data_IF_140510342699
#
_entry.id   IF_140510342699
#
_cell.length_a   1.000
_cell.length_b   1.000
_cell.length_c   1.000
_cell.angle_alpha   90.00
_cell.angle_beta   90.00
_cell.angle_gamma   90.00
#
_symmetry.space_group_name_H-M   'P 1'
#
loop_
_entity.id
_entity.type
_entity.pdbx_description
1 polymer ?
#
# COMPACT_ATOMS: atom_id res chain seq x y z
N UNK A 1 6.01 -5.92 16.53
CA UNK A 1 6.27 -4.94 16.90
C UNK A 1 7.45 -4.50 16.35
N UNK A 2 7.65 -2.81 16.77
CA UNK A 2 8.22 -1.86 15.99
C UNK A 2 9.52 -1.66 16.96
N UNK A 3 9.65 -1.65 17.90
CA UNK A 3 10.51 -1.49 18.96
C UNK A 3 10.96 -0.46 19.41
N UNK A 4 10.07 0.55 18.91
CA UNK A 4 10.69 1.37 19.37
C UNK A 4 10.00 2.81 19.39
N UNK A 5 8.25 2.20 19.74
CA UNK A 5 7.20 2.94 19.96
C UNK A 5 6.30 2.64 19.10
N UNK A 6 4.86 3.78 18.64
CA UNK A 6 3.89 3.46 18.44
C UNK A 6 4.08 3.62 16.91
N UNK A 7 3.61 2.82 15.77
CA UNK A 7 3.46 2.76 14.64
C UNK A 7 2.04 2.89 14.09
N UNK A 8 1.43 2.99 12.73
CA UNK A 8 0.35 3.13 12.45
C UNK A 8 0.01 1.80 11.42
N UNK A 9 -0.83 1.35 10.89
CA UNK A 9 -0.97 0.03 10.10
C UNK A 9 -2.40 0.32 10.02
N UNK A 10 -2.81 0.64 8.47
CA UNK A 10 -4.09 0.78 8.28
C UNK A 10 -4.45 0.49 6.68
N UNK A 11 -5.74 -0.38 6.93
CA UNK A 11 -5.70 -1.08 5.47
C UNK A 11 -7.33 -0.51 4.65
N UNK A 12 -7.78 -0.58 3.65
CA UNK A 12 -8.67 0.16 3.13
C UNK A 12 -9.06 -0.51 1.99
N UNK A 13 -10.10 -0.39 0.68
CA UNK A 13 -10.29 -1.62 -0.26
C UNK A 13 -11.24 -0.36 -0.60
N UNK A 14 -10.82 0.43 -2.19
CA UNK A 14 -11.57 1.39 -2.56
C UNK A 14 -12.44 0.88 -3.28
N UNK A 15 -13.53 1.99 -3.88
CA UNK A 15 -14.20 1.83 -5.04
C UNK A 15 -13.14 1.60 -6.60
N UNK A 16 -13.72 0.84 -7.34
CA UNK A 16 -13.51 0.65 -8.75
C UNK A 16 -13.99 1.72 -9.65
N UNK A 17 -14.66 2.32 -9.17
CA UNK A 17 -15.28 3.88 -9.75
C UNK A 17 -14.02 5.30 -9.86
N UNK A 18 -13.63 4.76 -11.50
CA UNK A 18 -12.79 6.41 -11.51
C UNK A 18 -13.04 7.82 -11.07
N UNK A 19 -11.72 8.30 -10.59
CA UNK A 19 -12.29 9.50 -10.06
C UNK A 19 -12.74 9.61 -8.47
N UNK A 20 -13.58 8.76 -7.93
CA UNK A 20 -14.47 8.49 -6.81
C UNK A 20 -13.06 7.82 -5.74
N UNK A 21 -12.75 6.98 -6.25
CA UNK A 21 -11.28 6.17 -5.55
C UNK A 21 -10.25 6.97 -5.10
N UNK A 22 -10.10 8.22 -6.37
CA UNK A 22 -9.10 9.35 -6.67
C UNK A 22 -9.63 9.96 -4.46
N UNK A 23 -10.81 10.13 -4.47
CA UNK A 23 -11.37 10.92 -3.91
C UNK A 23 -11.36 10.74 -2.48
N UNK A 24 -11.32 9.03 -2.05
CA UNK A 24 -11.79 8.34 -1.57
C UNK A 24 -10.30 8.17 -0.58
N UNK A 25 -9.27 8.27 -1.51
CA UNK A 25 -8.11 8.04 -1.16
C UNK A 25 -7.33 9.66 -0.35
N UNK A 26 -8.05 10.29 -0.97
CA UNK A 26 -7.30 11.97 -0.31
C UNK A 26 -8.16 12.29 1.04
N UNK A 27 -9.34 11.40 1.08
CA UNK A 27 -10.06 11.37 2.50
C UNK A 27 -9.06 10.75 3.70
N UNK A 28 -8.99 9.89 2.99
CA UNK A 28 -8.34 8.37 3.57
C UNK A 28 -7.10 9.33 4.40
N UNK A 29 -6.22 9.73 3.46
CA UNK A 29 -4.90 10.39 4.08
C UNK A 29 -5.11 11.37 4.86
N UNK A 30 -5.92 12.32 4.53
CA UNK A 30 -6.70 13.06 5.31
C UNK A 30 -6.87 13.01 6.82
N UNK A 31 -7.56 11.80 6.89
CA UNK A 31 -7.71 10.94 8.75
C UNK A 31 -6.30 10.74 8.63
N UNK A 32 -5.56 9.66 8.28
CA UNK A 32 -4.16 9.28 8.45
C UNK A 32 -3.47 10.59 9.36
N UNK A 33 -3.53 11.79 8.88
CA UNK A 33 -2.68 12.58 9.19
C UNK A 33 -2.28 13.26 10.51
N UNK A 34 -3.09 12.63 11.59
CA UNK A 34 -2.76 12.59 12.89
C UNK A 34 -1.97 11.64 13.69
N UNK A 35 -2.51 10.20 12.64
CA UNK A 35 -1.52 9.34 13.70
C UNK A 35 -0.08 8.68 13.85
N UNK A 36 0.40 7.91 14.62
CA UNK A 36 1.91 7.88 14.57
C UNK A 36 2.27 7.37 13.27
N UNK A 37 3.50 7.95 13.35
CA UNK A 37 4.45 7.32 12.33
C UNK A 37 5.51 6.51 13.14
N UNK A 38 6.03 5.59 12.10
CA UNK A 38 5.90 5.39 10.86
C UNK A 38 4.42 4.94 10.66
N UNK A 39 4.19 5.14 9.55
CA UNK A 39 2.80 4.64 8.95
C UNK A 39 3.00 3.60 7.62
N UNK A 40 2.26 2.50 7.68
CA UNK A 40 1.80 1.82 6.35
C UNK A 40 0.22 1.52 6.17
N UNK A 41 0.25 1.86 4.99
CA UNK A 41 -1.25 2.06 4.78
C UNK A 41 -1.30 1.04 3.25
N UNK A 42 -2.37 -0.25 3.30
CA UNK A 42 -2.25 -0.89 2.03
C UNK A 42 -3.86 -1.53 1.67
N UNK A 43 -3.74 -2.55 0.85
CA UNK A 43 -4.98 -2.63 0.05
C UNK A 43 -4.71 -2.85 -1.35
N UNK A 44 -6.34 -2.66 -1.52
CA UNK A 44 -6.77 -2.68 -3.20
C UNK A 44 -7.41 -1.25 -3.32
N UNK A 45 -6.59 -0.62 -3.76
CA UNK A 45 -7.17 0.71 -3.96
C UNK A 45 -7.48 1.05 -5.45
N UNK A 46 -8.00 -0.01 -6.11
CA UNK A 46 -8.19 0.21 -7.62
C UNK A 46 -7.84 1.17 -8.16
N UNK A 47 -6.60 1.44 -8.27
CA UNK A 47 -5.90 2.84 -8.87
C UNK A 47 -4.46 1.76 -9.11
N UNK A 48 -4.40 2.16 -10.61
CA UNK A 48 -3.12 1.47 -10.91
C UNK A 48 -1.61 2.04 -10.75
N UNK A 49 -0.76 1.42 -10.57
CA UNK A 49 1.02 1.57 -10.68
C UNK A 49 0.43 2.41 -9.93
N UNK A 50 1.43 3.54 -9.88
CA UNK A 50 2.25 5.06 -8.87
C UNK A 50 0.85 6.18 -8.27
N UNK A 51 0.00 5.93 -9.34
CA UNK A 51 -1.52 7.06 -8.72
C UNK A 51 -1.46 7.09 -7.30
N UNK A 52 -1.65 5.67 -6.55
CA UNK A 52 -1.72 6.03 -5.21
C UNK A 52 -0.83 6.42 -4.28
N UNK A 53 0.60 6.37 -4.58
CA UNK A 53 1.79 7.34 -3.49
C UNK A 53 1.92 8.83 -4.41
N UNK A 54 1.67 9.13 -5.96
CA UNK A 54 1.23 10.57 -5.74
C UNK A 54 0.37 11.34 -5.94
N UNK A 55 -0.83 10.79 -5.15
CA UNK A 55 -2.16 11.15 -4.63
C UNK A 55 -2.22 11.55 -3.06
N UNK A 56 -0.92 10.35 -2.55
CA UNK A 56 -1.01 10.25 -1.05
C UNK A 56 0.27 11.11 -0.29
N UNK A 57 1.48 11.09 -1.70
CA UNK A 57 2.64 11.58 -1.49
C UNK A 57 3.68 10.40 -0.13
N UNK A 58 2.76 9.45 -0.34
CA UNK A 58 4.04 8.34 0.66
C UNK A 58 4.65 7.16 -0.53
N UNK A 59 5.76 6.61 0.41
CA UNK A 59 6.55 5.83 -0.48
C UNK A 59 6.00 4.52 -1.11
N UNK A 60 5.87 4.03 -2.37
CA UNK A 60 5.65 2.96 -2.62
C UNK A 60 6.76 2.11 -2.00
N UNK A 61 6.53 0.31 -1.40
CA UNK A 61 6.82 -0.45 -1.09
C UNK A 61 7.17 -1.73 -2.12
N UNK A 62 5.58 -2.01 -3.05
CA UNK A 62 5.62 -2.72 -3.65
C UNK A 62 5.47 -2.36 -5.14
N UNK A 63 5.91 -2.68 -6.02
CA UNK A 63 6.21 -2.01 -7.15
C UNK A 63 5.62 -3.58 -8.68
N UNK A 64 5.11 -3.96 -8.59
CA UNK A 64 4.71 -4.96 -9.30
C UNK A 64 3.38 -5.34 -9.48
N UNK A 65 2.68 -5.96 -10.47
CA UNK A 65 1.42 -6.24 -11.01
C UNK A 65 1.00 -7.36 -10.08
N UNK A 66 -0.76 -7.16 -9.60
CA UNK A 66 -1.18 -7.86 -8.62
C UNK A 66 -2.16 -8.34 -9.24
N UNK A 67 -2.95 -8.12 -10.18
CA UNK A 67 -4.07 -8.21 -11.13
C UNK A 67 -4.02 -8.61 -12.52
N UNK A 68 -5.18 -9.20 -13.26
CA UNK A 68 -6.12 -10.43 -12.31
C UNK A 68 -4.17 -12.00 -12.11
N UNK A 69 -4.83 -12.48 -11.39
CA UNK A 69 -3.94 -13.38 -10.39
C UNK A 69 -3.40 -14.39 -11.58
N UNK A 70 -4.45 -14.40 -12.51
CA UNK A 70 -3.47 -15.69 -13.37
C UNK A 70 -2.85 -15.31 -14.53
N UNK A 71 -2.87 -13.73 -14.94
CA UNK A 71 -1.46 -13.37 -15.56
C UNK A 71 -1.73 -11.69 -15.33
N UNK A 72 -0.74 -11.35 -14.25
CA UNK A 72 -0.35 -10.07 -13.76
C UNK A 72 -0.38 -8.91 -14.98
N UNK A 73 -0.96 -8.04 -14.83
CA UNK A 73 -0.87 -6.99 -16.14
C UNK A 73 -0.91 -5.60 -15.05
N UNK A 74 -1.58 -5.32 -14.42
CA UNK A 74 -1.87 -4.17 -13.33
C UNK A 74 -1.74 -4.73 -11.72
N UNK A 75 -0.82 -3.21 -11.13
CA UNK A 75 -0.76 -3.08 -10.10
C UNK A 75 -2.06 -2.63 -9.30
N UNK A 76 -3.12 -3.26 -8.49
CA UNK A 76 -4.45 -2.77 -7.92
C UNK A 76 -4.20 -2.57 -6.24
N UNK A 77 -3.46 -3.43 -6.01
CA UNK A 77 -2.61 -3.71 -4.67
C UNK A 77 -1.51 -2.98 -4.12
N UNK A 78 -2.21 -2.27 -3.58
CA UNK A 78 -0.57 -1.27 -2.92
C UNK A 78 -0.15 -1.25 -1.83
N UNK A 79 1.06 -0.91 -1.08
CA UNK A 79 1.82 -1.00 0.18
C UNK A 79 2.54 0.30 0.20
N UNK A 80 1.89 1.21 1.00
CA UNK A 80 2.83 2.41 1.38
C UNK A 80 2.85 2.77 2.68
N UNK A 81 4.21 3.57 2.40
CA UNK A 81 4.30 4.22 3.57
C UNK A 81 4.32 5.77 3.95
N UNK A 82 4.87 5.87 5.41
CA UNK A 82 5.32 7.63 5.33
C UNK A 82 5.65 7.31 7.02
N UNK A 83 6.77 8.41 6.96
CA UNK A 83 7.49 8.18 8.41
C UNK A 83 8.93 7.15 8.08
N UNK A 84 8.75 6.53 7.41
CA UNK A 84 10.10 5.40 7.19
C UNK A 84 11.48 5.79 7.24
N UNK A 85 12.55 5.77 8.10
CA UNK A 85 14.08 5.89 7.71
C UNK A 85 14.44 5.31 6.73
N UNK A 86 15.11 6.03 6.09
CA UNK A 86 16.22 5.61 4.98
C UNK A 86 16.79 4.03 4.40
N UNK A 87 16.94 3.80 6.02
CA UNK A 87 17.46 2.72 6.32
C UNK A 87 16.06 1.50 6.46
N UNK A 88 15.21 2.08 7.01
CA UNK A 88 14.00 0.70 7.09
C UNK A 88 13.17 1.25 5.49
N UNK A 89 13.36 1.70 4.97
CA UNK A 89 12.93 1.94 3.77
C UNK A 89 13.85 0.85 2.81
N UNK A 90 15.23 0.94 2.94
CA UNK A 90 15.92 0.18 1.83
C UNK A 90 16.20 -1.26 2.42
N UNK A 91 15.66 -1.86 3.71
CA UNK A 91 15.80 -2.95 3.67
C UNK A 91 14.72 -3.73 3.84
N UNK A 92 13.26 -2.70 3.48
CA UNK A 92 11.82 -3.63 3.23
C UNK A 92 12.48 -4.23 2.09
N UNK A 93 11.52 -5.78 2.03
CA UNK A 93 11.20 -6.67 1.51
C UNK A 93 10.03 -6.85 1.05
N UNK A 94 9.83 -6.70 -0.25
CA UNK A 94 8.44 -6.99 -0.73
C UNK A 94 8.13 -8.25 -1.43
N UNK A 95 6.70 -9.20 -1.74
CA UNK A 95 6.64 -10.27 -2.64
C UNK A 95 5.46 -9.77 -2.83
N UNK A 96 5.17 -10.62 -4.23
CA UNK A 96 3.55 -11.07 -4.64
C UNK A 96 3.69 -12.70 -4.90
N UNK A 97 2.60 -12.82 -4.52
CA UNK A 97 2.38 -14.41 -4.23
C UNK A 97 1.13 -14.67 -5.11
N UNK A 98 1.56 -15.36 -6.25
CA UNK A 98 0.38 -15.82 -6.88
C UNK A 98 -0.56 -17.29 -6.42
N UNK A 99 -1.45 -17.01 -5.64
CA UNK A 99 -2.06 -18.07 -5.22
C UNK A 99 -3.05 -18.05 -5.66
N UNK A 100 -4.01 -19.49 -5.93
CA UNK A 100 -5.17 -19.71 -6.79
C UNK A 100 -6.40 -19.46 -5.34
N UNK A 101 -6.22 -18.36 -4.46
CA UNK A 101 -7.52 -18.19 -3.80
C UNK A 101 -8.11 -16.80 -3.65
N UNK A 102 -7.93 -16.30 -4.88
CA UNK A 102 -8.54 -14.87 -5.07
C UNK A 102 -8.24 -14.65 -6.33
N UNK A 103 -9.00 -13.59 -7.08
CA UNK A 103 -8.78 -13.29 -8.49
C UNK A 103 -7.10 -11.98 -8.47
N UNK A 104 -7.23 -11.52 -6.85
CA UNK A 104 -5.75 -10.60 -7.12
C UNK A 104 -4.51 -11.40 -6.58
N UNK A 105 -3.51 -11.34 -6.70
CA UNK A 105 -2.16 -11.90 -5.95
C UNK A 105 -2.24 -11.26 -4.66
N UNK A 106 -1.43 -11.92 -3.75
CA UNK A 106 -1.14 -11.91 -2.37
C UNK A 106 -0.04 -11.39 -2.39
N UNK A 107 0.38 -10.32 -1.62
CA UNK A 107 1.22 -9.14 -1.85
C UNK A 107 1.88 -8.86 0.20
N UNK A 108 2.70 -9.34 0.29
CA UNK A 108 3.65 -9.39 1.61
C UNK A 108 4.93 -8.00 1.33
N UNK A 109 4.91 -7.35 2.67
CA UNK A 109 6.23 -6.50 3.24
C UNK A 109 7.06 -6.53 4.37
N UNK A 110 7.83 -7.33 4.68
CA UNK A 110 8.28 -7.02 6.01
C UNK A 110 9.19 -6.17 6.22
N UNK A 111 9.38 -5.39 6.85
CA UNK A 111 10.02 -4.23 7.53
C UNK A 111 10.44 -4.39 8.99
N UNK A 112 11.82 -3.81 8.79
CA UNK A 112 12.69 -3.88 9.55
C UNK A 112 12.41 -3.02 10.74
N UNK A 113 11.38 -2.58 11.71
CA UNK A 113 11.04 -0.88 12.12
C UNK A 113 11.87 -1.20 13.62
#
# INVERSE_FOLDING_TARGET
EGGKGPFTVATAHLSFVPGYNVRQLRALRRWLHGLPRPLVLLGDFNLPGRIPARVTSFVELVHEPTYPVMRPRVQLDHVLADGLTASEQATAEAAVHLLPVSDHAAVSVDLDL
#
